data_IF_963002473170
#
_entry.id   IF_963002473170
#
_cell.length_a   1.000
_cell.length_b   1.000
_cell.length_c   1.000
_cell.angle_alpha   90.00
_cell.angle_beta   90.00
_cell.angle_gamma   90.00
#
_symmetry.space_group_name_H-M   'P 1'
#
loop_
_entity.id
_entity.type
_entity.pdbx_description
1 polymer ?
#
# COMPACT_ATOMS: atom_id res chain seq x y z
N UNK A 1 5.69 -16.95 0.19
CA UNK A 1 6.41 -17.90 -1.63
C UNK A 1 7.16 -17.20 -2.37
N UNK A 2 6.62 -15.51 -2.24
CA UNK A 2 7.29 -14.70 -3.32
C UNK A 2 9.18 -14.77 -3.52
N UNK A 3 9.73 -15.59 -2.53
CA UNK A 3 10.99 -15.40 -2.68
C UNK A 3 11.30 -16.55 -3.82
N UNK A 4 11.31 -17.07 -3.49
CA UNK A 4 11.25 -18.69 -4.24
C UNK A 4 11.57 -18.26 -6.02
N UNK A 5 10.44 -17.60 -6.49
CA UNK A 5 10.92 -16.89 -8.01
C UNK A 5 12.16 -15.75 -8.07
N UNK A 6 12.18 -15.16 -7.65
CA UNK A 6 13.31 -14.15 -7.42
C UNK A 6 14.37 -15.13 -7.82
N UNK A 7 14.69 -15.81 -6.66
CA UNK A 7 16.29 -16.69 -6.24
C UNK A 7 16.22 -17.29 -7.68
N UNK A 8 15.33 -18.19 -8.23
CA UNK A 8 15.17 -18.80 -9.60
C UNK A 8 15.37 -17.73 -10.89
N UNK A 9 14.69 -16.78 -11.09
CA UNK A 9 14.99 -15.97 -11.88
C UNK A 9 16.60 -15.45 -12.33
N UNK A 10 16.91 -15.05 -11.10
CA UNK A 10 18.25 -14.83 -10.58
C UNK A 10 19.16 -15.99 -11.34
N UNK A 11 19.20 -16.91 -11.12
CA UNK A 11 19.91 -18.50 -11.11
C UNK A 11 19.44 -18.26 -12.36
N UNK A 12 18.81 -18.51 -12.84
CA UNK A 12 18.25 -18.60 -14.47
C UNK A 12 19.06 -17.71 -15.34
N UNK A 13 19.07 -16.32 -15.17
CA UNK A 13 20.06 -15.43 -15.75
C UNK A 13 21.54 -15.58 -15.64
N UNK A 14 21.63 -16.11 -14.49
CA UNK A 14 23.16 -16.60 -14.66
C UNK A 14 23.69 -17.72 -14.97
N UNK A 15 23.22 -18.70 -15.25
CA UNK A 15 23.19 -20.08 -15.84
C UNK A 15 22.96 -19.81 -17.15
N UNK A 16 22.07 -19.06 -17.50
CA UNK A 16 21.28 -19.22 -18.96
C UNK A 16 22.36 -17.83 -20.21
N UNK A 17 22.74 -16.85 -19.29
CA UNK A 17 23.45 -15.68 -19.74
C UNK A 17 22.45 -14.86 -19.58
N UNK A 18 21.25 -15.08 -19.71
CA UNK A 18 19.53 -13.82 -20.21
C UNK A 18 19.58 -12.72 -19.26
N UNK A 19 19.80 -11.30 -19.85
CA UNK A 19 19.54 -10.49 -19.01
C UNK A 19 18.71 -10.20 -17.66
N UNK A 20 18.87 -9.89 -16.79
CA UNK A 20 17.92 -9.53 -15.49
C UNK A 20 17.82 -8.65 -15.31
N UNK A 21 16.41 -8.24 -15.17
CA UNK A 21 15.72 -7.11 -15.05
C UNK A 21 14.94 -7.15 -13.38
N UNK A 22 15.23 -6.20 -12.35
CA UNK A 22 14.76 -6.44 -11.20
C UNK A 22 13.94 -5.08 -11.18
N UNK A 23 12.45 -5.30 -10.39
CA UNK A 23 11.82 -4.40 -10.32
C UNK A 23 11.39 -4.39 -8.37
N UNK A 24 12.04 -3.24 -7.42
CA UNK A 24 12.09 -3.11 -6.13
C UNK A 24 11.27 -2.44 -5.64
N UNK A 25 9.83 -3.05 -5.38
CA UNK A 25 8.69 -2.74 -4.48
C UNK A 25 8.95 -2.14 -3.22
N UNK A 26 9.57 -2.87 -2.12
CA UNK A 26 9.60 -3.11 -0.84
C UNK A 26 11.13 -3.35 -0.48
N UNK A 27 11.20 -3.18 1.16
CA UNK A 27 12.42 -3.68 1.30
C UNK A 27 12.01 -5.00 1.90
N UNK A 28 12.43 -6.00 1.29
CA UNK A 28 11.62 -7.36 1.57
C UNK A 28 12.13 -7.78 3.08
N UNK A 29 13.88 -7.26 3.57
CA UNK A 29 14.21 -7.54 4.77
C UNK A 29 13.19 -7.47 6.10
N UNK A 30 12.70 -5.99 5.92
CA UNK A 30 11.61 -5.60 7.00
C UNK A 30 10.48 -6.44 7.22
N UNK A 31 10.48 -7.77 6.45
CA UNK A 31 9.39 -8.37 6.67
C UNK A 31 10.31 -10.09 7.54
N UNK A 32 11.30 -10.08 7.65
CA UNK A 32 11.81 -10.65 8.52
C UNK A 32 11.31 -11.30 9.95
N UNK A 33 11.39 -12.15 10.66
CA UNK A 33 11.10 -12.33 12.32
C UNK A 33 12.46 -12.14 13.08
N UNK A 34 13.86 -12.27 12.16
CA UNK A 34 14.76 -11.99 13.31
C UNK A 34 15.81 -11.42 12.48
N UNK A 35 16.91 -10.89 13.09
CA UNK A 35 18.07 -10.29 12.96
C UNK A 35 18.64 -11.18 11.82
N UNK A 36 18.90 -12.73 12.43
CA UNK A 36 19.99 -13.27 11.47
C UNK A 36 18.96 -13.50 9.37
N UNK A 37 17.88 -13.44 10.23
CA UNK A 37 17.17 -13.68 9.01
C UNK A 37 16.71 -11.98 8.27
N UNK A 38 16.51 -10.96 8.66
CA UNK A 38 17.16 -9.60 8.11
C UNK A 38 18.40 -9.96 7.47
N UNK A 39 19.09 -9.48 8.09
CA UNK A 39 20.46 -9.52 7.47
C UNK A 39 21.17 -10.92 6.02
N UNK A 40 20.28 -11.82 6.63
CA UNK A 40 20.32 -12.70 4.90
C UNK A 40 19.51 -12.57 3.89
N UNK A 41 18.06 -12.40 4.00
CA UNK A 41 17.10 -11.19 3.11
C UNK A 41 17.92 -10.36 2.43
N UNK A 42 18.61 -9.45 3.28
CA UNK A 42 19.19 -8.25 2.86
C UNK A 42 20.55 -8.23 2.06
N UNK A 43 21.04 -9.60 2.21
CA UNK A 43 22.48 -10.15 1.50
C UNK A 43 21.96 -10.85 0.21
N UNK A 44 20.97 -11.51 0.10
CA UNK A 44 19.92 -11.50 -1.09
C UNK A 44 19.55 -10.53 -1.89
N UNK A 45 19.01 -9.85 -1.52
CA UNK A 45 18.52 -8.86 -2.24
C UNK A 45 19.05 -8.03 -2.77
N UNK A 46 20.86 -7.70 -2.11
CA UNK A 46 21.55 -6.60 -2.71
C UNK A 46 22.63 -7.78 -3.95
N UNK A 47 22.36 -9.28 -3.69
CA UNK A 47 23.47 -9.76 -4.81
C UNK A 47 22.71 -9.85 -5.79
N UNK A 48 21.07 -10.06 -5.67
CA UNK A 48 20.05 -9.62 -6.60
C UNK A 48 20.30 -8.74 -7.63
N UNK A 49 20.06 -7.43 -6.56
CA UNK A 49 20.35 -6.11 -7.97
C UNK A 49 21.84 -5.97 -8.03
N UNK A 50 23.13 -6.49 -7.34
CA UNK A 50 23.80 -6.38 -7.84
C UNK A 50 24.97 -6.80 -9.34
N UNK A 51 23.41 -8.47 -9.66
CA UNK A 51 23.90 -9.33 -10.73
C UNK A 51 22.45 -8.36 -11.48
N UNK A 52 21.88 -8.09 -11.74
CA UNK A 52 21.07 -7.03 -12.56
C UNK A 52 21.83 -6.52 -13.60
N UNK A 53 21.04 -6.14 -15.08
CA UNK A 53 20.85 -5.26 -16.00
C UNK A 53 20.50 -4.00 -15.65
N UNK A 54 19.55 -4.06 -15.38
CA UNK A 54 18.97 -3.05 -14.71
C UNK A 54 17.89 -3.00 -13.73
N UNK A 55 17.80 -2.01 -12.86
CA UNK A 55 17.30 -2.13 -11.73
C UNK A 55 16.46 -0.82 -11.48
N UNK A 56 14.85 -1.23 -11.17
CA UNK A 56 13.97 -0.16 -11.10
C UNK A 56 13.51 0.20 -9.63
N UNK A 57 13.17 1.37 -8.93
CA UNK A 57 12.76 1.02 -7.68
C UNK A 57 11.60 2.00 -7.98
N UNK A 58 10.66 1.68 -7.17
CA UNK A 58 9.23 2.50 -6.71
C UNK A 58 9.26 3.71 -5.96
N UNK A 59 10.30 3.91 -5.61
CA UNK A 59 10.57 5.48 -4.89
C UNK A 59 12.28 6.09 -5.09
N UNK A 60 12.54 6.88 -4.94
CA UNK A 60 13.94 7.61 -4.71
C UNK A 60 14.59 7.22 -3.37
N UNK A 61 13.43 7.30 -2.65
CA UNK A 61 14.14 6.57 -1.25
C UNK A 61 14.53 4.94 -0.73
N UNK A 62 13.93 4.33 -1.33
CA UNK A 62 14.28 3.11 -1.49
C UNK A 62 15.31 2.30 -2.49
N UNK A 63 15.65 3.54 -3.39
CA UNK A 63 17.21 3.43 -4.43
C UNK A 63 17.94 3.93 -3.52
N UNK A 64 18.04 4.39 -2.82
CA UNK A 64 18.64 5.05 -1.86
C UNK A 64 19.18 4.30 -0.52
N UNK A 65 17.90 3.34 -0.36
CA UNK A 65 18.48 2.53 0.76
C UNK A 65 19.59 1.22 0.44
N UNK A 66 19.57 0.54 -0.52
CA UNK A 66 20.46 -0.36 -1.82
C UNK A 66 21.42 0.47 -2.00
N UNK A 67 21.58 1.84 -2.11
CA UNK A 67 23.05 2.24 -2.59
C UNK A 67 24.09 1.48 -3.16
N UNK A 68 23.04 1.21 -4.52
CA UNK A 68 24.13 0.83 -5.28
C UNK A 68 24.99 1.29 -6.29
N UNK A 69 26.31 1.31 -6.03
CA UNK A 69 27.86 1.92 -6.60
C UNK A 69 27.71 2.30 -7.54
N UNK A 70 26.56 1.38 -8.57
CA UNK A 70 26.82 1.85 -10.20
C UNK A 70 25.17 2.43 -10.66
N UNK A 71 25.21 3.63 -10.38
CA UNK A 71 23.92 4.42 -10.91
C UNK A 71 23.48 4.12 -12.32
N UNK A 72 23.99 3.64 -13.08
CA UNK A 72 24.11 3.87 -14.73
C UNK A 72 23.03 2.73 -14.84
N UNK A 73 22.93 1.73 -13.62
CA UNK A 73 21.99 0.48 -13.63
C UNK A 73 20.53 0.80 -13.03
N UNK A 74 20.50 1.97 -12.58
CA UNK A 74 19.37 1.97 -11.60
C UNK A 74 18.64 2.75 -12.03
N UNK A 75 17.42 2.98 -11.50
CA UNK A 75 16.15 3.91 -12.03
C UNK A 75 15.16 4.02 -11.11
N UNK A 76 14.67 5.08 -10.93
CA UNK A 76 13.35 5.12 -10.39
C UNK A 76 12.20 4.99 -11.65
N UNK A 77 11.33 4.20 -11.23
CA UNK A 77 9.63 3.93 -11.93
C UNK A 77 8.93 4.04 -10.50
N UNK A 78 7.98 4.78 -11.22
CA UNK A 78 6.89 5.40 -10.30
C UNK A 78 5.91 4.45 -10.79
N UNK A 79 5.03 3.84 -9.62
CA UNK A 79 3.85 2.93 -9.91
C UNK A 79 2.73 4.21 -10.83
N UNK A 80 2.30 3.40 -11.93
CA UNK A 80 1.66 3.74 -12.56
C UNK A 80 0.36 3.23 -12.24
N UNK A 81 -0.87 4.20 -12.00
CA UNK A 81 -2.44 3.55 -11.73
C UNK A 81 -2.76 2.40 -12.44
N UNK A 82 -3.80 2.05 -12.28
CA UNK A 82 -4.19 1.12 -13.40
C UNK A 82 -5.16 2.05 -14.14
N UNK A 83 -4.87 2.29 -15.56
CA UNK A 83 -6.11 3.46 -16.39
C UNK A 83 -7.04 2.58 -16.14
N UNK A 84 -8.11 3.57 -15.69
CA UNK A 84 -9.87 3.31 -15.90
C UNK A 84 -10.38 5.03 -16.37
N UNK A 85 -10.75 4.44 -17.43
CA UNK A 85 -11.91 4.90 -18.36
C UNK A 85 -13.05 5.03 -17.74
N UNK A 86 -12.57 6.55 -16.11
CA UNK A 86 -13.86 7.04 -15.79
C UNK A 86 -14.16 8.46 -15.82
N UNK A 87 -15.24 8.28 -15.17
CA UNK A 87 -16.01 9.90 -15.55
C UNK A 87 -15.70 9.73 -13.74
N UNK A 88 -15.05 11.45 -13.60
CA UNK A 88 -14.95 12.33 -12.04
C UNK A 88 -15.87 12.12 -11.45
N UNK A 89 -15.75 11.62 -9.99
CA UNK A 89 -16.91 11.55 -9.13
C UNK A 89 -17.16 13.02 -8.39
N UNK A 90 -18.86 13.68 -8.97
CA UNK A 90 -18.78 14.84 -8.60
C UNK A 90 -19.60 14.91 -7.16
N UNK A 91 -19.38 15.93 -6.17
CA UNK A 91 -19.33 16.19 -5.31
C UNK A 91 -21.53 16.17 -5.05
N UNK A 92 -21.87 15.04 -4.19
CA UNK A 92 -23.05 14.78 -3.80
C UNK A 92 -23.32 15.49 -2.52
N UNK A 93 -24.57 16.06 -3.02
CA UNK A 93 -25.20 16.79 -1.76
C UNK A 93 -25.87 16.21 -0.47
N UNK A 94 -26.12 14.48 -0.43
CA UNK A 94 -25.96 13.82 0.81
C UNK A 94 -24.47 13.65 1.53
N UNK A 95 -23.41 13.77 0.76
CA UNK A 95 -22.32 13.78 1.54
C UNK A 95 -22.39 15.06 2.68
N UNK A 96 -23.05 16.03 2.39
CA UNK A 96 -22.78 17.80 3.65
C UNK A 96 -23.73 17.58 4.74
N UNK A 97 -24.75 15.99 4.57
CA UNK A 97 -25.43 15.77 6.05
C UNK A 97 -24.64 14.74 7.21
N UNK A 98 -24.00 13.82 6.09
CA UNK A 98 -23.38 12.05 6.79
C UNK A 98 -22.11 12.01 6.40
N UNK A 99 -21.17 12.76 6.51
CA UNK A 99 -20.09 12.52 5.79
C UNK A 99 -19.07 10.93 6.20
N UNK A 100 -18.70 10.33 5.11
CA UNK A 100 -18.01 9.33 5.17
C UNK A 100 -17.02 9.00 4.61
N UNK A 101 -15.70 8.61 5.39
CA UNK A 101 -15.07 8.69 5.46
C UNK A 101 -14.72 7.19 5.15
N UNK A 102 -14.09 7.20 3.87
CA UNK A 102 -13.53 5.48 3.02
C UNK A 102 -11.99 4.85 3.82
N UNK A 103 -12.11 3.68 4.22
CA UNK A 103 -10.36 3.25 3.70
C UNK A 103 -10.59 1.88 3.16
N UNK A 104 -9.78 2.00 2.37
CA UNK A 104 -9.99 0.20 1.72
C UNK A 104 -8.33 -0.25 1.47
N UNK A 105 -8.09 -1.28 3.15
CA UNK A 105 -6.83 -1.78 2.74
C UNK A 105 -6.67 -2.67 3.84
N UNK A 106 -5.67 -3.35 4.26
CA UNK A 106 -5.25 -3.96 5.56
C UNK A 106 -5.10 -3.45 6.42
N UNK A 107 -5.73 -3.19 7.79
CA UNK A 107 -5.77 -2.55 8.70
C UNK A 107 -4.25 -2.92 9.70
N UNK A 108 -3.41 -2.49 10.37
CA UNK A 108 -2.92 -2.68 11.37
C UNK A 108 -3.26 -2.27 12.41
N UNK A 109 -2.60 -3.25 13.86
CA UNK A 109 -3.13 -2.74 15.28
C UNK A 109 -2.63 -1.98 15.69
N UNK A 110 -1.25 -0.82 15.52
CA UNK A 110 -1.34 0.57 15.44
C UNK A 110 -2.17 1.56 15.27
N UNK A 111 -2.91 1.37 13.73
CA UNK A 111 -3.81 2.12 13.61
C UNK A 111 -5.63 2.70 14.17
N UNK A 112 -5.78 1.77 15.64
CA UNK A 112 -6.68 1.25 16.08
C UNK A 112 -6.98 2.95 16.74
N UNK A 113 -5.86 3.22 17.56
CA UNK A 113 -6.17 4.57 17.68
C UNK A 113 -6.62 5.78 17.24
N UNK A 114 -6.35 5.86 16.08
CA UNK A 114 -6.31 6.96 14.89
C UNK A 114 -7.64 6.89 14.28
N UNK A 115 -7.95 5.46 13.70
CA UNK A 115 -9.39 4.99 13.69
C UNK A 115 -10.52 5.54 14.57
N UNK A 116 -10.12 4.83 15.83
CA UNK A 116 -11.24 5.11 16.71
C UNK A 116 -11.71 6.71 17.42
N UNK A 117 -10.29 7.82 17.34
CA UNK A 117 -10.09 8.79 17.72
C UNK A 117 -11.61 9.70 16.27
N UNK A 118 -11.02 9.22 14.82
CA UNK A 118 -11.70 9.95 14.36
C UNK A 118 -13.10 9.64 14.02
N UNK A 119 -13.34 8.28 14.46
CA UNK A 119 -15.22 7.90 14.57
C UNK A 119 -15.80 8.43 15.39
N UNK A 120 -15.29 8.62 16.91
CA UNK A 120 -15.81 9.64 17.97
C UNK A 120 -15.49 11.21 17.28
N UNK A 121 -14.73 11.74 16.63
CA UNK A 121 -14.94 13.20 15.65
C UNK A 121 -16.08 12.95 14.71
N UNK A 122 -16.15 12.30 14.02
CA UNK A 122 -17.44 12.13 12.57
C UNK A 122 -18.39 11.99 13.78
N UNK A 123 -18.56 11.08 14.82
CA UNK A 123 -19.84 11.10 15.22
C UNK A 123 -20.14 12.42 16.21
N UNK A 124 -19.83 13.81 16.57
CA UNK A 124 -19.97 14.85 16.84
C UNK A 124 -20.88 15.50 15.30
N UNK A 125 -20.74 15.33 14.16
CA UNK A 125 -21.03 15.46 12.81
C UNK A 125 -22.19 14.61 12.12
N UNK A 126 -22.75 13.47 12.82
CA UNK A 126 -23.56 12.08 12.43
C UNK A 126 -22.34 11.58 10.78
N UNK A 127 -21.43 11.74 11.13
CA UNK A 127 -19.97 10.97 10.13
C UNK A 127 -20.21 9.92 10.25
N UNK A 128 -19.66 8.82 9.54
CA UNK A 128 -19.14 7.78 9.52
C UNK A 128 -17.86 7.20 8.74
N UNK A 129 -17.49 5.82 9.57
CA UNK A 129 -16.36 5.26 8.46
C UNK A 129 -16.93 4.10 7.96
N UNK A 130 -16.50 4.00 6.15
CA UNK A 130 -16.64 2.92 5.77
C UNK A 130 -15.44 1.87 5.54
N UNK A 131 -15.13 0.66 5.94
CA UNK A 131 -13.82 -0.03 6.15
C UNK A 131 -14.19 -1.54 5.32
N UNK A 132 -13.31 -1.01 3.66
CA UNK A 132 -13.44 -2.43 3.04
C UNK A 132 -11.85 -3.00 3.29
N UNK A 133 -11.75 -4.01 3.74
CA UNK A 133 -10.73 -5.40 4.28
C UNK A 133 -11.66 -6.85 4.72
N UNK A 134 -10.39 -7.46 4.64
CA UNK A 134 -10.82 -8.73 5.46
C UNK A 134 -11.45 -8.73 6.42
N UNK A 135 -12.86 -9.73 6.44
CA UNK A 135 -13.82 -9.66 7.72
C UNK A 135 -13.18 -9.71 8.63
N UNK A 136 -12.02 -11.14 8.70
CA UNK A 136 -11.10 -11.49 10.12
C UNK A 136 -9.88 -10.56 10.24
N UNK A 137 -10.07 -9.28 10.02
CA UNK A 137 -9.09 -8.43 10.62
C UNK A 137 -9.22 -8.20 11.90
N UNK A 138 -8.11 -8.32 12.62
CA UNK A 138 -8.37 -8.14 14.21
C UNK A 138 -8.67 -6.76 14.67
N UNK A 139 -8.19 -5.83 14.04
CA UNK A 139 -8.11 -4.40 13.83
C UNK A 139 -9.26 -3.94 13.89
N UNK A 140 -10.19 -4.39 12.63
CA UNK A 140 -11.29 -4.10 11.80
C UNK A 140 -12.60 -4.65 13.25
N UNK A 141 -12.27 -5.67 14.12
CA UNK A 141 -13.50 -6.66 14.95
C UNK A 141 -13.14 -5.69 16.48
N UNK A 142 -12.48 -5.40 16.50
CA UNK A 142 -11.91 -4.47 17.49
C UNK A 142 -12.63 -3.17 17.36
N UNK A 143 -12.63 -2.49 16.23
CA UNK A 143 -13.14 -1.29 16.15
C UNK A 143 -14.74 -1.38 15.76
N UNK A 144 -15.63 -2.61 15.24
CA UNK A 144 -16.70 -2.71 14.95
C UNK A 144 -17.92 -2.91 16.46
N UNK A 145 -16.97 -3.46 17.40
CA UNK A 145 -16.96 -3.53 19.09
C UNK A 145 -17.37 -2.23 19.00
N UNK A 146 -16.53 -1.31 19.30
CA UNK A 146 -16.25 -0.22 19.88
C UNK A 146 -16.95 1.60 19.00
N UNK A 147 -17.31 1.09 18.19
CA UNK A 147 -18.03 2.06 17.95
C UNK A 147 -18.92 2.21 16.54
N UNK A 148 -19.81 2.37 17.12
CA UNK A 148 -21.36 2.22 16.28
C UNK A 148 -21.38 2.69 14.61
N UNK A 149 -20.95 3.67 14.66
CA UNK A 149 -20.57 4.41 13.25
C UNK A 149 -19.25 4.06 12.01
N UNK A 150 -18.62 2.92 12.53
CA UNK A 150 -18.43 2.03 11.64
C UNK A 150 -18.81 1.33 11.08
N UNK A 151 -18.55 1.18 9.57
CA UNK A 151 -19.41 0.31 8.51
C UNK A 151 -18.49 -0.86 8.13
N UNK A 152 -18.52 -1.74 7.85
CA UNK A 152 -17.70 -3.10 7.38
C UNK A 152 -18.37 -3.17 5.56
N UNK A 153 -17.30 -3.69 4.95
CA UNK A 153 -17.21 -4.23 3.46
C UNK A 153 -16.27 -5.09 3.37
N UNK A 154 -16.65 -6.21 3.01
CA UNK A 154 -15.44 -7.52 2.64
C UNK A 154 -14.43 -7.21 1.81
N UNK A 155 -13.82 -7.56 0.95
CA UNK A 155 -12.40 -7.54 0.11
C UNK A 155 -13.61 -7.86 -1.30
N UNK A 156 -13.78 -6.92 -2.18
CA UNK A 156 -13.69 -7.19 -3.80
C UNK A 156 -12.85 -8.15 -4.30
N UNK A 157 -13.69 -8.66 -5.39
CA UNK A 157 -12.95 -9.71 -6.43
C UNK A 157 -11.53 -8.68 -7.40
N UNK A 158 -11.82 -7.62 -7.40
CA UNK A 158 -10.94 -6.60 -8.70
C UNK A 158 -10.62 -5.21 -7.70
N UNK A 159 -9.57 -4.36 -8.25
CA UNK A 159 -9.64 -3.52 -7.73
C UNK A 159 -10.71 -2.21 -8.24
N UNK A 160 -11.13 -2.20 -9.22
CA UNK A 160 -11.94 -1.55 -10.07
C UNK A 160 -13.33 -1.10 -9.11
N UNK A 161 -13.45 -2.49 -8.58
CA UNK A 161 -15.07 -2.78 -7.56
C UNK A 161 -14.97 -2.53 -6.65
N UNK A 162 -13.23 -1.98 -5.94
CA UNK A 162 -13.43 -1.43 -4.55
C UNK A 162 -13.49 0.01 -5.21
N UNK A 163 -13.05 0.92 -6.46
CA UNK A 163 -13.14 2.37 -6.84
C UNK A 163 -14.50 2.34 -7.33
N UNK A 164 -15.28 1.85 -7.88
CA UNK A 164 -16.79 2.13 -8.08
C UNK A 164 -17.55 1.76 -6.42
N UNK A 165 -17.70 1.48 -5.71
CA UNK A 165 -17.73 0.99 -4.20
C UNK A 165 -17.69 2.32 -3.59
N UNK A 166 -16.11 2.67 -3.72
CA UNK A 166 -16.10 4.37 -3.05
C UNK A 166 -16.33 5.31 -3.38
N UNK A 167 -16.21 5.06 -4.72
CA UNK A 167 -16.59 6.36 -5.56
C UNK A 167 -18.40 6.39 -5.21
N UNK A 168 -18.79 5.82 -4.98
CA UNK A 168 -20.67 5.41 -4.85
C UNK A 168 -20.87 6.55 -3.64
N UNK A 169 -19.97 5.46 -2.02
CA UNK A 169 -20.27 5.96 -1.14
C UNK A 169 -19.37 7.19 0.12
N UNK A 170 -18.11 6.85 -1.06
CA UNK A 170 -17.06 7.66 -0.10
C UNK A 170 -17.63 9.31 -0.26
N UNK A 171 -17.84 10.11 1.02
CA UNK A 171 -17.07 11.56 0.41
C UNK A 171 -15.31 11.85 0.59
N UNK A 172 -14.63 10.91 1.76
CA UNK A 172 -13.21 10.88 1.51
C UNK A 172 -12.86 9.86 1.91
N UNK A 173 -11.62 9.72 0.46
CA UNK A 173 -10.74 8.33 1.32
C UNK A 173 -9.52 8.44 1.80
N UNK A 174 -9.07 7.86 2.62
CA UNK A 174 -8.51 7.70 4.29
C UNK A 174 -7.43 6.55 3.82
N UNK A 175 -6.07 7.22 3.21
CA UNK A 175 -4.96 6.37 2.94
C UNK A 175 -4.06 6.58 4.47
N UNK A 176 -4.30 5.46 5.22
CA UNK A 176 -3.49 5.75 6.28
C UNK A 176 -2.20 4.81 6.26
N UNK A 177 -0.69 5.09 6.86
CA UNK A 177 0.40 4.38 7.09
C UNK A 177 0.91 5.52 8.26
N UNK A 178 1.41 4.62 9.39
CA UNK A 178 2.21 4.85 10.32
C UNK A 178 3.46 6.10 10.00
N UNK A 179 3.85 6.70 10.60
CA UNK A 179 5.14 7.77 10.42
C UNK A 179 6.23 6.90 11.56
N UNK A 180 5.64 5.89 12.17
CA UNK A 180 6.66 4.93 13.67
C UNK A 180 7.14 3.88 12.02
N UNK A 181 8.31 4.06 12.36
CA UNK A 181 8.89 2.69 11.69
C UNK A 181 9.12 1.04 12.28
N UNK A 182 8.98 1.97 13.78
CA UNK A 182 8.84 -0.01 14.57
C UNK A 182 7.51 -0.61 14.34
N UNK A 183 6.22 0.05 13.56
CA UNK A 183 5.33 -0.07 13.34
C UNK A 183 4.72 -0.33 11.70
N UNK A 184 5.40 0.28 10.82
CA UNK A 184 5.03 -0.14 9.81
C UNK A 184 6.99 0.42 9.07
N UNK A 185 7.84 -0.53 9.08
CA UNK A 185 8.96 -0.11 8.69
C UNK A 185 9.58 0.22 7.35
N UNK A 186 8.29 -0.50 6.15
CA UNK A 186 8.40 -0.19 4.49
C UNK A 186 7.86 1.15 4.63
N UNK A 187 7.26 1.73 5.73
CA UNK A 187 6.17 3.19 4.90
C UNK A 187 7.12 4.43 4.40
N UNK A 188 8.12 3.95 5.27
CA UNK A 188 9.14 5.50 4.76
C UNK A 188 9.61 4.92 3.30
N UNK A 189 9.94 3.96 2.64
CA UNK A 189 10.59 3.10 1.29
C UNK A 189 9.84 3.05 0.10
N UNK A 190 8.79 2.63 0.79
CA UNK A 190 7.62 1.76 0.09
C UNK A 190 7.08 3.14 -0.75
N UNK A 191 5.98 3.06 -1.72
CA UNK A 191 5.06 3.66 -2.48
C UNK A 191 3.83 3.57 -1.94
N UNK A 192 2.81 4.39 -1.81
CA UNK A 192 1.79 4.69 -1.43
C UNK A 192 0.88 4.45 -2.57
N UNK A 193 0.96 3.52 -3.37
CA UNK A 193 0.24 2.74 -4.49
C UNK A 193 -1.37 3.34 -4.37
N UNK A 194 -2.21 2.75 -3.62
CA UNK A 194 -3.66 3.12 -3.14
C UNK A 194 -3.34 4.97 -3.60
N UNK A 195 -2.70 5.26 -2.72
CA UNK A 195 -2.80 6.73 -2.88
C UNK A 195 -2.65 7.62 -4.35
N UNK A 196 -2.07 6.92 -5.27
CA UNK A 196 -2.16 7.18 -6.78
C UNK A 196 -3.29 6.72 -7.03
N UNK A 197 -4.09 5.34 -6.98
CA UNK A 197 -5.07 4.92 -7.62
C UNK A 197 -6.23 5.64 -7.18
N UNK A 198 -6.11 6.07 -5.83
CA UNK A 198 -7.72 6.88 -5.32
C UNK A 198 -7.18 8.79 -6.02
N UNK A 199 -5.76 9.08 -6.38
CA UNK A 199 -6.27 10.47 -6.76
C UNK A 199 -6.57 10.58 -8.27
N UNK A 200 -6.67 9.53 -8.74
CA UNK A 200 -7.52 9.30 -10.07
C UNK A 200 -8.96 9.43 -9.99
N UNK A 201 -9.43 9.35 -8.90
CA UNK A 201 -11.00 9.15 -9.05
C UNK A 201 -11.61 11.18 -8.55
N UNK A 202 -10.12 11.59 -8.24
CA UNK A 202 -10.26 13.25 -7.66
C UNK A 202 -9.69 14.09 -8.25
N UNK A 203 -9.50 13.94 -9.57
CA UNK A 203 -8.97 15.03 -10.52
C UNK A 203 -10.23 15.74 -11.19
N UNK A 204 -10.67 16.66 -10.79
CA UNK A 204 -11.41 17.75 -12.04
C UNK A 204 -10.81 18.79 -12.83
N UNK A 205 -10.98 19.12 -13.90
CA UNK A 205 -10.80 19.63 -14.96
C UNK A 205 -11.04 21.56 -14.55
#
# INVERSE_FOLDING_TARGET
>A
MQNKHILLSSYLSKEWGVPLSVLCHDREEFFANSDLEFSSVKQKCESILMQAQQSWFVSPELEQCYNLKSKKKTSVLLPIPEFHNRKFIEWQSKFSLNPVVAHAGWLYPSQFSNFYSLAIALQEINGSILIVCPKDNPTLIKLLETCSNIFHHDIFPTNSDVFDFLGDNATCILVSYSFIESEQPWASTSFPSKLVEFSHLLYSK
#
